data_IF_887439971440
#
_entry.id   IF_887439971440
#
_cell.length_a   1.000
_cell.length_b   1.000
_cell.length_c   1.000
_cell.angle_alpha   90.00
_cell.angle_beta   90.00
_cell.angle_gamma   90.00
#
_symmetry.space_group_name_H-M   'P 1'
#
loop_
_entity.id
_entity.type
_entity.pdbx_description
1 polymer ?
#
# COMPACT_ATOMS: atom_id res chain seq x y z
N UNK A 1 -18.42 -23.07 -9.29
CA UNK A 1 -16.92 -21.94 -8.57
C UNK A 1 -17.67 -22.65 -6.80
N UNK A 2 -16.37 -22.93 -6.24
CA UNK A 2 -17.11 -23.29 -4.66
C UNK A 2 -16.82 -21.74 -4.20
N UNK A 3 -17.38 -21.17 -3.50
CA UNK A 3 -17.34 -20.09 -2.28
C UNK A 3 -16.11 -20.26 -1.50
N UNK A 4 -14.77 -19.78 -1.24
CA UNK A 4 -13.86 -19.57 -0.55
C UNK A 4 -14.69 -19.49 1.11
N UNK A 5 -14.37 -20.09 2.40
CA UNK A 5 -14.67 -19.92 3.71
C UNK A 5 -13.70 -17.94 4.04
N UNK A 6 -14.85 -17.68 4.07
CA UNK A 6 -14.48 -16.13 4.33
C UNK A 6 -13.35 -15.34 5.15
N UNK A 7 -12.92 -16.72 5.77
CA UNK A 7 -10.92 -16.41 6.37
C UNK A 7 -10.07 -16.55 5.38
N UNK A 8 -10.49 -17.43 4.35
CA UNK A 8 -9.91 -17.21 2.97
C UNK A 8 -9.52 -16.69 2.32
N UNK A 9 -10.78 -15.80 2.02
CA UNK A 9 -11.21 -14.77 1.10
C UNK A 9 -10.65 -13.75 1.58
N UNK A 10 -10.74 -13.09 2.36
CA UNK A 10 -9.51 -12.19 3.05
C UNK A 10 -7.69 -12.23 2.65
N UNK A 11 -7.48 -13.51 2.63
CA UNK A 11 -6.29 -13.59 2.37
C UNK A 11 -6.28 -14.31 0.97
N UNK A 12 -6.97 -14.29 -0.07
CA UNK A 12 -7.48 -14.46 -1.18
C UNK A 12 -7.27 -12.76 -1.73
N UNK A 13 -8.16 -12.14 -1.43
CA UNK A 13 -8.00 -10.78 -1.66
C UNK A 13 -6.88 -9.98 -1.39
N UNK A 14 -6.47 -10.18 -0.65
CA UNK A 14 -4.48 -9.62 0.07
C UNK A 14 -3.99 -9.91 -1.00
N UNK A 15 -3.64 -11.52 -1.37
CA UNK A 15 -2.91 -12.21 -2.35
C UNK A 15 -3.22 -11.12 -3.82
N UNK A 16 -4.50 -11.28 -4.20
CA UNK A 16 -4.81 -10.83 -5.21
C UNK A 16 -4.37 -9.02 -5.24
N UNK A 17 -4.17 -8.25 -4.28
CA UNK A 17 -3.82 -7.07 -4.26
C UNK A 17 -2.53 -7.05 -4.22
N UNK A 18 -1.90 -7.66 -3.76
CA UNK A 18 -0.43 -8.14 -3.86
C UNK A 18 0.21 -8.29 -5.10
N UNK A 19 -0.69 -9.17 -5.71
CA UNK A 19 -0.14 -9.78 -7.26
C UNK A 19 -0.76 -8.73 -8.40
N UNK A 20 -1.53 -7.79 -7.51
CA UNK A 20 -1.99 -7.00 -9.04
C UNK A 20 -0.94 -5.61 -8.84
N UNK A 21 -0.30 -5.52 -7.22
CA UNK A 21 1.02 -4.60 -7.12
C UNK A 21 2.06 -5.03 -8.08
N UNK A 22 2.40 -6.48 -7.86
CA UNK A 22 3.42 -7.43 -8.59
C UNK A 22 3.28 -7.39 -10.24
N UNK A 23 1.80 -7.34 -10.62
CA UNK A 23 2.26 -7.19 -12.03
C UNK A 23 2.32 -5.34 -12.41
N UNK A 24 2.07 -4.57 -12.13
CA UNK A 24 2.17 -2.93 -12.61
C UNK A 24 3.90 -3.35 -12.32
N UNK A 25 4.20 -4.06 -11.22
CA UNK A 25 5.66 -4.05 -10.97
C UNK A 25 6.88 -4.23 -12.23
N UNK A 26 6.55 -5.07 -12.81
CA UNK A 26 7.31 -5.85 -14.29
C UNK A 26 7.69 -4.91 -14.88
N UNK A 27 6.01 -4.02 -15.23
CA UNK A 27 6.02 -2.75 -16.41
C UNK A 27 6.86 -1.71 -16.07
N UNK A 28 6.83 -1.69 -14.65
CA UNK A 28 7.98 -0.23 -14.18
C UNK A 28 9.13 -0.72 -13.80
N UNK A 29 9.69 -1.93 -13.27
CA UNK A 29 11.13 -2.08 -13.20
C UNK A 29 11.73 -2.33 -14.79
N UNK A 30 10.84 -3.09 -15.96
CA UNK A 30 11.19 -3.07 -16.99
C UNK A 30 11.31 -1.55 -17.56
N UNK A 31 10.86 -0.61 -17.33
CA UNK A 31 10.90 0.52 -18.29
C UNK A 31 12.19 1.36 -17.36
N UNK A 32 12.37 1.44 -15.94
CA UNK A 32 13.26 1.84 -15.48
C UNK A 32 14.33 1.39 -15.03
N UNK A 33 14.65 0.20 -15.75
CA UNK A 33 16.04 -0.57 -15.15
C UNK A 33 17.35 -0.52 -15.39
N UNK A 34 17.96 0.70 -14.49
CA UNK A 34 19.18 1.06 -14.41
C UNK A 34 19.13 0.90 -12.81
N UNK A 35 20.09 -0.19 -12.24
CA UNK A 35 20.41 -0.81 -10.98
C UNK A 35 21.24 0.60 -10.63
N UNK A 36 20.55 1.53 -9.49
CA UNK A 36 21.41 2.43 -8.53
C UNK A 36 22.41 2.02 -7.68
N UNK A 37 23.35 1.67 -7.21
CA UNK A 37 24.29 1.50 -6.10
C UNK A 37 23.72 2.06 -4.90
N UNK A 38 23.39 0.99 -4.39
CA UNK A 38 22.14 1.64 -2.39
C UNK A 38 23.85 2.17 -1.54
N UNK A 39 23.80 3.77 -1.60
CA UNK A 39 24.46 3.77 -0.04
C UNK A 39 23.85 3.15 0.90
N UNK A 40 25.00 2.57 1.61
CA UNK A 40 24.38 1.56 2.71
C UNK A 40 24.00 2.24 4.03
N UNK A 41 23.81 2.47 4.85
CA UNK A 41 23.01 2.94 6.14
C UNK A 41 22.29 4.32 5.74
N UNK A 42 21.06 4.46 4.81
CA UNK A 42 20.25 4.96 4.79
C UNK A 42 18.91 4.59 4.36
N UNK A 43 17.82 5.33 5.47
CA UNK A 43 16.83 4.88 5.71
C UNK A 43 15.90 4.87 4.05
N UNK A 44 15.24 4.15 3.56
CA UNK A 44 14.73 3.91 2.56
C UNK A 44 13.72 4.82 2.09
N UNK A 45 13.58 5.66 1.09
CA UNK A 45 12.52 6.45 0.82
C UNK A 45 11.61 6.09 -0.64
N UNK A 46 10.60 6.37 -0.62
CA UNK A 46 9.77 6.12 -1.67
C UNK A 46 10.61 6.42 -3.40
N UNK A 47 10.74 5.73 -4.12
CA UNK A 47 10.83 6.11 -5.63
C UNK A 47 11.18 5.01 -6.42
N UNK A 48 12.29 4.96 -7.11
CA UNK A 48 12.57 3.84 -8.31
C UNK A 48 13.01 3.03 -7.38
N UNK A 49 13.69 2.89 -6.54
CA UNK A 49 14.17 1.94 -5.82
C UNK A 49 12.88 0.77 -4.69
N UNK A 50 11.51 1.18 -4.68
CA UNK A 50 10.48 1.16 -4.42
C UNK A 50 9.23 1.08 -4.93
N UNK A 51 9.48 0.07 -6.05
CA UNK A 51 8.33 0.74 -7.30
C UNK A 51 6.96 -0.19 -6.88
N UNK A 52 7.21 -1.29 -5.84
CA UNK A 52 6.20 -1.90 -5.17
C UNK A 52 4.99 -1.03 -4.19
N UNK A 53 6.04 -0.32 -3.48
CA UNK A 53 5.06 0.51 -2.47
C UNK A 53 4.96 1.92 -3.21
N UNK A 54 5.70 2.33 -4.84
CA UNK A 54 4.96 3.32 -5.20
C UNK A 54 3.21 2.79 -5.67
N UNK A 55 3.23 1.99 -6.21
CA UNK A 55 1.92 1.05 -6.91
C UNK A 55 0.70 1.13 -5.85
N UNK A 56 1.45 0.24 -4.44
CA UNK A 56 0.56 0.09 -3.32
C UNK A 56 0.06 1.52 -2.74
N UNK A 57 0.82 2.59 -2.76
CA UNK A 57 0.64 4.09 -2.36
C UNK A 57 -0.32 4.53 -3.36
N UNK A 58 -0.32 4.59 -4.81
CA UNK A 58 -1.39 4.85 -5.45
C UNK A 58 -2.64 4.22 -5.84
N UNK A 59 -2.37 3.32 -5.52
CA UNK A 59 -3.94 2.37 -5.12
C UNK A 59 -4.42 3.09 -3.52
N UNK A 60 -3.95 3.32 -2.91
CA UNK A 60 -4.74 4.13 -1.52
C UNK A 60 -4.76 4.93 -1.96
N UNK A 61 -3.68 5.90 -2.94
CA UNK A 61 -4.61 7.32 -2.36
C UNK A 61 -5.61 7.06 -3.51
N UNK A 62 -6.32 6.33 -4.14
CA UNK A 62 -7.67 6.16 -5.22
C UNK A 62 -8.70 6.15 -4.28
N UNK A 63 -8.62 5.14 -3.09
CA UNK A 63 -9.43 5.10 -2.54
C UNK A 63 -9.48 6.06 -1.12
N UNK A 64 -8.68 6.91 -0.89
CA UNK A 64 -8.81 8.12 -0.23
C UNK A 64 -9.40 9.44 -0.36
N UNK A 65 -10.00 9.51 -2.08
CA UNK A 65 -10.86 10.68 -2.73
C UNK A 65 -11.93 11.21 -1.57
N UNK A 66 -12.53 10.65 -1.05
CA UNK A 66 -13.82 11.14 -0.32
C UNK A 66 -13.23 11.65 1.28
N UNK A 67 -13.66 12.72 1.33
CA UNK A 67 -13.67 13.80 2.48
C UNK A 67 -13.51 12.86 4.04
N UNK A 68 -12.37 13.21 4.53
CA UNK A 68 -12.22 12.66 6.02
C UNK A 68 -11.66 11.00 5.81
N UNK A 69 -11.38 10.40 4.51
CA UNK A 69 -11.10 8.74 4.46
C UNK A 69 -9.68 8.62 5.07
N UNK A 70 -8.97 9.64 4.59
CA UNK A 70 -7.66 9.99 5.36
C UNK A 70 -7.55 9.79 6.60
N UNK A 71 -8.39 10.78 7.18
CA UNK A 71 -8.27 11.05 9.09
C UNK A 71 -8.70 9.26 10.00
N UNK A 72 -9.80 8.89 9.37
CA UNK A 72 -10.23 7.48 9.09
C UNK A 72 -8.90 6.24 8.93
N UNK A 73 -8.13 6.56 8.30
CA UNK A 73 -6.95 5.61 8.26
C UNK A 73 -6.23 5.55 9.10
N UNK A 74 -5.50 6.70 8.85
CA UNK A 74 -4.49 7.42 10.28
C UNK A 74 -5.04 6.21 11.38
N UNK A 75 -6.31 6.81 11.83
CA UNK A 75 -7.57 6.56 13.28
C UNK A 75 -6.89 4.78 13.05
N UNK A 76 -7.38 4.02 12.28
CA UNK A 76 -7.39 2.52 11.58
C UNK A 76 -5.66 2.08 12.43
N UNK A 77 -4.95 2.83 12.01
CA UNK A 77 -3.47 2.22 11.55
C UNK A 77 -2.88 3.02 12.79
N UNK A 78 -3.45 3.57 13.85
CA UNK A 78 -2.69 3.94 14.94
C UNK A 78 -1.76 5.07 14.83
N UNK A 79 -1.81 6.17 14.15
CA UNK A 79 -0.78 7.00 13.45
C UNK A 79 -1.26 8.28 13.29
N UNK A 80 -0.40 9.36 13.28
CA UNK A 80 -0.89 10.56 12.87
C UNK A 80 -1.08 11.16 11.37
N UNK A 81 -1.97 11.26 11.56
CA UNK A 81 -2.16 12.11 9.98
C UNK A 81 -1.69 12.19 8.98
N UNK A 82 -0.43 13.37 9.57
CA UNK A 82 0.58 13.58 8.88
C UNK A 82 1.74 12.60 8.58
N UNK A 83 1.96 11.95 9.10
CA UNK A 83 2.75 10.40 9.36
C UNK A 83 2.18 9.61 7.71
N UNK A 84 0.63 9.51 8.18
CA UNK A 84 0.16 9.05 6.49
C UNK A 84 0.54 9.78 5.37
N UNK A 85 -0.07 10.54 5.24
CA UNK A 85 0.64 12.09 4.08
C UNK A 85 2.10 11.95 3.87
N UNK A 86 3.41 11.49 4.47
CA UNK A 86 4.43 11.11 4.22
C UNK A 86 4.67 9.64 3.85
N UNK A 87 4.09 9.13 3.85
CA UNK A 87 3.77 7.91 3.38
C UNK A 87 3.81 8.03 1.92
N UNK A 88 2.32 8.81 1.70
CA UNK A 88 1.75 8.37 0.48
C UNK A 88 1.89 9.62 -0.45
N UNK A 89 2.18 10.59 0.35
CA UNK A 89 2.11 12.09 -0.87
C UNK A 89 3.55 12.69 -0.85
N UNK A 90 3.73 12.88 0.47
CA UNK A 90 5.24 13.38 0.51
C UNK A 90 6.76 12.63 -0.13
N UNK A 91 6.52 11.38 -0.22
CA UNK A 91 7.40 10.24 -0.70
C UNK A 91 9.13 10.73 0.36
N UNK A 92 8.82 11.06 1.50
CA UNK A 92 10.00 11.42 2.42
C UNK A 92 10.30 10.41 3.24
N UNK A 93 9.36 9.30 3.74
CA UNK A 93 9.26 7.93 4.63
C UNK A 93 8.81 6.78 3.77
N UNK A 94 9.01 5.46 4.36
CA UNK A 94 8.47 4.39 4.21
C UNK A 94 7.88 4.24 5.24
N UNK A 95 6.89 3.35 5.20
CA UNK A 95 6.21 2.81 6.09
C UNK A 95 7.10 1.57 6.82
N UNK A 96 7.23 1.03 7.93
CA UNK A 96 7.64 -0.61 8.28
C UNK A 96 7.23 -1.62 7.77
N UNK A 97 7.53 -3.27 7.80
CA UNK A 97 6.44 -3.80 7.34
C UNK A 97 4.86 -4.06 7.79
N UNK A 98 4.96 -4.25 9.03
CA UNK A 98 3.56 -3.94 9.88
C UNK A 98 2.57 -3.05 9.50
N UNK A 99 3.11 -1.88 9.40
CA UNK A 99 1.90 -0.78 9.12
C UNK A 99 1.49 -0.90 7.34
N UNK A 100 2.77 -1.44 6.43
CA UNK A 100 2.24 -1.70 5.26
C UNK A 100 1.40 -3.03 5.12
N UNK A 101 1.69 -3.81 5.73
CA UNK A 101 0.68 -4.62 6.12
C UNK A 101 -0.77 -4.71 6.31
N UNK A 102 -0.86 -3.94 6.85
CA UNK A 102 -2.26 -2.89 7.41
C UNK A 102 -2.34 -2.70 6.77
N UNK A 103 -1.98 -1.30 5.91
CA UNK A 103 -2.65 -0.74 4.84
C UNK A 103 -2.79 -1.92 3.43
N UNK A 104 -2.15 -2.57 3.65
CA UNK A 104 -3.14 -4.06 2.39
C UNK A 104 -4.11 -4.53 3.24
N UNK A 105 -4.16 -4.85 3.63
CA UNK A 105 -5.50 -5.45 4.61
C UNK A 105 -6.85 -4.36 4.39
N UNK A 106 -6.08 -3.01 5.01
CA UNK A 106 -7.54 -2.03 4.80
C UNK A 106 -8.24 -1.76 3.55
N UNK A 107 -6.78 -1.93 2.33
CA UNK A 107 -7.23 -1.83 0.79
C UNK A 107 -7.77 -2.98 0.61
N UNK A 108 -7.78 -4.41 0.79
CA UNK A 108 -8.26 -5.57 0.36
C UNK A 108 -9.83 -5.45 1.38
N UNK A 109 -9.91 -5.09 2.55
CA UNK A 109 -11.61 -5.09 2.48
C UNK A 109 -12.31 -3.96 2.17
N UNK A 110 -11.57 -2.99 2.19
CA UNK A 110 -11.97 -1.61 1.28
C UNK A 110 -12.77 -1.50 -0.25
N UNK A 111 -11.81 -2.50 -0.83
CA UNK A 111 -12.29 -3.14 -2.59
C UNK A 111 -13.21 -4.50 -2.20
N UNK A 112 -13.62 -5.25 -1.04
CA UNK A 112 -14.31 -6.23 -0.92
C UNK A 112 -15.99 -5.07 -0.06
N UNK A 113 -15.82 -3.42 -0.38
CA UNK A 113 -17.08 -2.70 -0.26
C UNK A 113 -16.88 -2.96 1.61
N UNK A 114 -16.24 -3.62 2.39
CA UNK A 114 -16.16 -3.11 3.96
C UNK A 114 -15.18 -2.13 4.27
N UNK A 115 -15.88 -0.95 4.69
CA UNK A 115 -14.25 0.03 5.33
C UNK A 115 -14.14 -0.15 7.02
N UNK A 116 -13.21 -1.26 6.78
CA UNK A 116 -12.75 -1.29 8.52
C UNK A 116 -12.10 -0.39 9.16
N UNK A 117 -12.25 1.13 8.22
CA UNK A 117 -11.63 1.95 8.80
C UNK A 117 -13.18 3.14 9.63
N UNK A 118 -13.84 2.46 9.32
CA UNK A 118 -15.09 3.28 10.04
C UNK A 118 -15.71 2.69 11.59
#
# INVERSE_FOLDING_TARGET
MLKPHPRLATWLEIGGALFAAGEGLVDEVRRKAKPRRWQSYHTVRPGAATPLWNILADQVRAELAPHGAKTRLARYLGIPRQRLQDFLSSKNRMPDAELTLRILHWLAEKRGGRDISL
#
